data_IF_308275461080
#
_entry.id   IF_308275461080
#
_cell.length_a   1.000
_cell.length_b   1.000
_cell.length_c   1.000
_cell.angle_alpha   90.00
_cell.angle_beta   90.00
_cell.angle_gamma   90.00
#
_symmetry.space_group_name_H-M   'P 1'
#
loop_
_entity.id
_entity.type
_entity.pdbx_description
1 polymer ?
#
# COMPACT_ATOMS: atom_id res chain seq x y z
N UNK A 1 33.58 -30.76 3.71
CA UNK A 1 33.26 -30.64 2.74
C UNK A 1 31.80 -30.58 3.10
N UNK A 2 30.77 -29.52 2.07
CA UNK A 2 29.57 -29.82 2.01
C UNK A 2 29.18 -29.41 0.66
N UNK A 3 27.99 -30.63 0.68
CA UNK A 3 27.66 -30.51 -1.06
C UNK A 3 26.06 -30.60 -1.26
N UNK A 4 25.89 -29.33 -1.70
CA UNK A 4 24.34 -28.85 -1.84
C UNK A 4 23.95 -29.06 -3.32
N UNK A 5 22.76 -29.31 -3.83
CA UNK A 5 22.76 -29.62 -5.00
C UNK A 5 20.84 -29.57 -5.17
N UNK A 6 20.40 -29.08 -5.91
CA UNK A 6 18.90 -29.66 -6.37
C UNK A 6 18.24 -31.31 -5.94
N UNK A 7 19.27 -31.63 -6.65
CA UNK A 7 18.73 -33.19 -6.42
C UNK A 7 20.42 -34.20 -5.42
N UNK A 8 19.72 -35.29 -5.05
CA UNK A 8 20.41 -36.15 -4.27
C UNK A 8 21.18 -36.76 -5.67
N UNK A 9 22.75 -37.07 -5.14
CA UNK A 9 23.14 -38.29 -5.88
C UNK A 9 24.47 -37.83 -7.18
N UNK A 10 24.25 -36.42 -7.04
CA UNK A 10 25.07 -35.22 -8.18
C UNK A 10 26.64 -35.39 -7.65
N UNK A 11 26.75 -35.94 -6.91
CA UNK A 11 28.07 -35.97 -6.54
C UNK A 11 28.78 -37.31 -5.90
N UNK A 12 29.72 -38.28 -6.79
CA UNK A 12 29.91 -39.54 -6.34
C UNK A 12 30.98 -39.48 -4.98
N UNK A 13 30.55 -39.53 -3.92
CA UNK A 13 31.20 -39.11 -2.60
C UNK A 13 32.16 -41.06 -2.32
N UNK A 14 33.18 -40.92 -2.14
CA UNK A 14 33.77 -41.99 -1.94
C UNK A 14 33.68 -42.78 -1.02
N UNK A 15 33.44 -44.12 -0.99
CA UNK A 15 33.42 -44.70 0.23
C UNK A 15 33.84 -44.73 1.81
N UNK A 16 34.93 -44.32 1.92
CA UNK A 16 35.85 -43.84 2.65
C UNK A 16 35.77 -42.61 3.37
N UNK A 17 34.33 -41.73 3.07
CA UNK A 17 34.57 -40.49 3.25
C UNK A 17 33.24 -40.63 4.16
N UNK A 18 33.48 -40.32 5.56
CA UNK A 18 32.53 -40.32 6.66
C UNK A 18 31.86 -38.87 6.34
N UNK A 19 30.14 -39.38 6.19
CA UNK A 19 28.82 -38.31 6.37
C UNK A 19 29.10 -38.26 7.56
N UNK A 20 28.74 -36.73 8.13
CA UNK A 20 28.23 -35.84 9.36
C UNK A 20 27.15 -36.01 9.25
N UNK A 21 26.32 -35.13 8.48
CA UNK A 21 24.78 -34.85 8.36
C UNK A 21 24.20 -34.84 6.55
N UNK A 22 23.01 -35.01 6.37
CA UNK A 22 22.24 -35.63 5.34
C UNK A 22 20.77 -34.63 5.75
N UNK A 23 20.85 -33.52 4.75
CA UNK A 23 19.15 -32.83 4.75
C UNK A 23 18.62 -32.10 3.65
N UNK A 24 18.05 -31.50 4.09
CA UNK A 24 17.35 -30.20 2.73
C UNK A 24 16.79 -28.97 3.64
N UNK A 25 16.86 -28.06 2.50
CA UNK A 25 16.16 -26.57 2.89
C UNK A 25 14.62 -27.32 3.36
N UNK A 26 14.20 -26.08 4.29
CA UNK A 26 12.63 -26.11 4.26
C UNK A 26 12.18 -24.27 3.78
N UNK A 27 10.52 -24.25 3.90
CA UNK A 27 10.14 -22.79 3.67
C UNK A 27 10.78 -21.99 4.47
N UNK A 28 11.79 -20.84 3.56
CA UNK A 28 12.06 -20.01 4.47
C UNK A 28 13.12 -20.36 5.24
N UNK A 29 14.03 -21.23 5.06
CA UNK A 29 15.53 -21.68 5.12
C UNK A 29 16.38 -21.74 4.61
N UNK A 30 18.00 -21.05 4.86
CA UNK A 30 19.23 -20.91 4.20
C UNK A 30 20.06 -21.81 4.58
N UNK A 31 21.53 -22.37 3.64
CA UNK A 31 22.26 -22.83 4.03
C UNK A 31 23.44 -22.34 3.98
N UNK A 32 24.64 -21.37 4.55
CA UNK A 32 25.26 -20.46 4.36
C UNK A 32 26.94 -20.94 4.73
N UNK A 33 27.74 -21.13 4.17
CA UNK A 33 29.30 -21.34 4.42
C UNK A 33 29.91 -20.39 4.68
N UNK A 34 30.95 -19.90 5.42
CA UNK A 34 31.59 -18.73 5.44
C UNK A 34 33.52 -19.07 5.02
N UNK A 35 33.70 -18.68 3.88
CA UNK A 35 35.04 -19.50 3.19
C UNK A 35 35.53 -19.84 3.51
N UNK A 36 36.04 -17.88 4.55
CA UNK A 36 37.29 -17.44 4.78
C UNK A 36 37.40 -17.93 6.28
N UNK A 37 36.45 -18.20 7.38
CA UNK A 37 36.47 -19.06 8.42
C UNK A 37 36.51 -20.59 8.41
N UNK A 38 35.34 -21.00 7.05
CA UNK A 38 35.60 -22.53 6.83
C UNK A 38 34.08 -22.73 7.56
N UNK A 39 33.28 -22.06 8.02
CA UNK A 39 32.14 -22.28 9.02
C UNK A 39 30.95 -21.99 8.28
N UNK A 40 29.95 -23.17 9.00
CA UNK A 40 28.54 -23.20 8.59
C UNK A 40 28.16 -22.06 9.42
N UNK A 41 27.43 -20.79 8.71
CA UNK A 41 26.13 -20.15 9.29
C UNK A 41 25.26 -20.26 9.57
N UNK A 42 24.76 -19.74 10.72
CA UNK A 42 23.49 -20.14 11.31
C UNK A 42 22.52 -19.67 10.20
N UNK A 43 21.21 -19.84 9.94
CA UNK A 43 20.34 -19.30 8.75
C UNK A 43 19.35 -18.70 9.27
N UNK A 44 19.27 -18.48 10.37
CA UNK A 44 18.03 -17.64 11.22
C UNK A 44 18.85 -16.15 11.65
N UNK A 45 19.92 -16.45 12.15
CA UNK A 45 20.85 -15.29 12.37
C UNK A 45 21.53 -14.59 11.46
N UNK A 46 21.76 -15.22 9.87
CA UNK A 46 22.14 -14.27 8.46
C UNK A 46 20.73 -13.97 7.88
N UNK A 47 19.87 -14.58 8.29
CA UNK A 47 18.58 -14.14 7.53
C UNK A 47 18.10 -12.91 7.90
N UNK A 48 18.10 -12.88 9.28
CA UNK A 48 18.18 -11.70 10.19
C UNK A 48 19.17 -10.30 9.34
N UNK A 49 20.64 -10.69 9.69
CA UNK A 49 21.12 -9.74 8.83
C UNK A 49 21.04 -9.31 7.03
N UNK A 50 20.66 -10.02 6.58
CA UNK A 50 20.42 -9.80 5.05
C UNK A 50 19.42 -9.02 5.07
N UNK A 51 18.09 -9.72 5.92
CA UNK A 51 16.53 -9.07 5.70
C UNK A 51 16.70 -7.54 6.61
N UNK A 52 17.77 -7.10 7.08
CA UNK A 52 18.22 -5.51 7.68
C UNK A 52 18.75 -5.16 6.65
N UNK A 53 19.48 -5.39 5.18
CA UNK A 53 20.14 -4.61 4.66
C UNK A 53 19.37 -3.87 3.38
N UNK A 54 18.60 -4.08 3.10
CA UNK A 54 17.59 -3.27 2.29
C UNK A 54 16.18 -3.60 2.25
N UNK A 55 15.09 -2.30 1.94
CA UNK A 55 13.71 -2.55 2.21
C UNK A 55 12.81 -3.45 0.78
N UNK A 56 13.14 -4.75 1.10
CA UNK A 56 12.67 -5.71 -0.14
C UNK A 56 10.79 -5.46 -0.14
N UNK A 57 10.47 -5.37 1.12
CA UNK A 57 9.21 -5.19 0.99
C UNK A 57 8.67 -3.74 0.09
N UNK A 58 9.42 -3.17 -0.14
CA UNK A 58 9.21 -1.78 -1.05
C UNK A 58 8.61 -2.63 -2.71
N UNK A 59 9.63 -3.22 -3.02
CA UNK A 59 9.88 -4.00 -4.44
C UNK A 59 8.51 -4.84 -4.91
N UNK A 60 8.14 -5.04 -3.97
CA UNK A 60 6.74 -6.39 -4.15
C UNK A 60 5.47 -5.55 -4.55
N UNK A 61 5.13 -4.49 -3.93
CA UNK A 61 4.08 -3.66 -4.42
C UNK A 61 3.34 -3.36 -5.90
N UNK A 62 4.24 -3.16 -6.85
CA UNK A 62 4.49 -2.35 -7.70
C UNK A 62 3.55 -2.70 -9.24
N UNK A 63 3.00 -4.18 -9.29
CA UNK A 63 2.61 -5.14 -10.30
C UNK A 63 1.90 -6.20 -10.35
N UNK A 64 0.48 -6.00 -9.96
CA UNK A 64 -0.60 -7.36 -10.30
C UNK A 64 -0.30 -7.59 -11.54
N UNK A 65 0.52 -9.02 -11.33
CA UNK A 65 0.64 -10.20 -12.34
C UNK A 65 0.36 -11.44 -11.49
N UNK A 66 -0.09 -12.06 -12.92
CA UNK A 66 -1.03 -13.83 -11.98
C UNK A 66 0.46 -14.93 -12.75
N UNK A 67 0.59 -15.55 -11.31
CA UNK A 67 1.65 -16.72 -11.87
C UNK A 67 0.87 -17.77 -12.83
N UNK A 68 1.74 -17.86 -13.55
CA UNK A 68 0.85 -19.44 -14.56
C UNK A 68 3.07 -19.80 -14.81
N UNK A 69 3.10 -21.32 -14.23
CA UNK A 69 4.27 -22.44 -14.69
C UNK A 69 5.13 -21.90 -13.95
N UNK A 70 5.64 -20.44 -13.72
CA UNK A 70 7.39 -20.23 -13.36
C UNK A 70 7.26 -20.14 -11.92
N UNK A 71 6.02 -19.86 -11.29
CA UNK A 71 5.72 -20.05 -9.77
C UNK A 71 4.30 -20.73 -9.27
N UNK A 72 3.90 -21.22 -8.60
CA UNK A 72 2.85 -21.52 -7.80
C UNK A 72 1.58 -20.92 -6.96
N UNK A 73 0.93 -20.55 -7.05
CA UNK A 73 -0.26 -19.52 -6.66
C UNK A 73 0.10 -20.37 -5.01
N UNK A 74 -0.60 -19.74 -4.28
CA UNK A 74 -0.90 -19.83 -2.66
C UNK A 74 -2.15 -20.16 -2.71
N UNK A 75 -2.38 -20.64 -1.79
CA UNK A 75 -4.09 -21.50 -1.24
C UNK A 75 -4.31 -20.59 -0.24
N UNK A 76 -5.47 -19.36 -0.39
CA UNK A 76 -5.44 -18.58 0.42
C UNK A 76 -6.21 -19.08 1.56
N UNK A 77 -6.72 -19.94 1.63
CA UNK A 77 -7.58 -20.93 2.80
C UNK A 77 -6.87 -22.03 3.47
N UNK A 78 -6.14 -23.02 2.95
CA UNK A 78 -5.03 -23.65 3.53
C UNK A 78 -3.61 -23.31 4.23
N UNK A 79 -3.29 -21.78 3.20
CA UNK A 79 -1.86 -20.99 3.72
C UNK A 79 -2.07 -19.98 4.35
N UNK A 80 -3.40 -19.67 4.44
CA UNK A 80 -4.33 -18.54 5.37
C UNK A 80 -3.19 -17.73 6.23
N UNK A 81 -2.29 -18.29 6.96
CA UNK A 81 -1.47 -18.23 7.93
C UNK A 81 -0.46 -17.27 7.29
N UNK A 82 0.35 -17.49 6.30
CA UNK A 82 1.42 -16.91 5.55
C UNK A 82 0.64 -15.46 4.51
N UNK A 83 -0.53 -15.03 5.19
CA UNK A 83 -1.34 -13.81 4.01
C UNK A 83 -1.63 -12.92 5.54
N UNK A 84 -1.83 -11.77 4.74
CA UNK A 84 -2.22 -10.32 5.67
C UNK A 84 -2.63 -9.39 4.89
N UNK A 85 -3.94 -7.95 4.84
CA UNK A 85 -4.31 -7.54 4.70
C UNK A 85 -4.28 -6.54 5.19
N UNK A 86 -3.70 -6.17 6.43
CA UNK A 86 -2.93 -5.20 7.15
C UNK A 86 -2.41 -4.33 5.91
N UNK A 87 -3.50 -3.11 6.36
CA UNK A 87 -3.01 -1.92 5.52
C UNK A 87 -2.51 -0.84 6.42
N UNK A 88 -1.24 -0.22 6.52
CA UNK A 88 -1.16 0.96 7.17
C UNK A 88 -1.53 2.46 6.41
N UNK A 89 -1.70 3.37 6.48
CA UNK A 89 -2.64 3.90 5.91
C UNK A 89 -1.81 5.50 6.00
N UNK A 90 -1.47 6.85 5.28
CA UNK A 90 -0.96 8.20 6.12
C UNK A 90 0.54 8.63 5.48
N UNK A 91 0.93 9.62 5.61
CA UNK A 91 2.45 9.88 5.38
C UNK A 91 3.36 9.09 5.78
N UNK A 92 4.76 8.97 4.93
CA UNK A 92 5.96 8.18 5.45
C UNK A 92 6.61 8.98 5.26
N UNK A 93 7.77 9.01 6.11
CA UNK A 93 8.94 9.39 5.89
C UNK A 93 10.20 8.98 6.14
N UNK A 94 10.70 9.68 5.42
CA UNK A 94 12.55 8.85 4.47
C UNK A 94 12.75 7.45 5.56
N UNK A 95 12.66 6.21 4.62
CA UNK A 95 12.72 4.76 4.75
C UNK A 95 14.26 5.09 5.18
N UNK A 96 15.43 5.28 4.94
CA UNK A 96 16.89 5.89 4.62
C UNK A 96 17.29 6.51 6.21
N UNK A 97 16.27 7.00 7.12
CA UNK A 97 16.95 7.57 8.58
C UNK A 97 15.77 7.20 9.76
N UNK A 98 16.13 5.75 10.56
CA UNK A 98 15.36 5.35 11.27
C UNK A 98 14.83 6.52 12.20
N UNK A 99 13.73 6.75 12.60
CA UNK A 99 12.84 7.85 13.19
C UNK A 99 11.15 6.98 13.36
N UNK A 100 11.16 7.39 15.08
CA UNK A 100 9.50 7.20 15.61
C UNK A 100 8.60 8.07 14.73
N UNK A 101 9.18 8.89 13.98
CA UNK A 101 7.75 9.76 12.69
C UNK A 101 7.81 8.69 11.70
N UNK A 102 7.90 7.56 11.45
CA UNK A 102 7.94 6.34 10.45
C UNK A 102 6.31 5.67 11.51
N UNK A 103 6.50 5.62 12.64
CA UNK A 103 5.14 4.82 12.83
C UNK A 103 4.12 5.98 13.11
N UNK A 104 3.93 6.87 13.13
CA UNK A 104 2.89 8.04 12.57
C UNK A 104 1.96 7.28 11.23
N UNK A 105 1.85 5.81 11.61
CA UNK A 105 0.80 6.03 10.64
C UNK A 105 -1.04 5.17 11.36
N UNK A 106 -1.88 4.89 10.14
CA UNK A 106 -3.18 4.56 10.79
C UNK A 106 -2.57 3.43 10.10
N UNK A 107 -3.19 2.06 11.27
CA UNK A 107 -2.81 0.79 11.01
C UNK A 107 -4.24 0.16 10.96
N UNK A 108 -4.73 -0.15 9.59
CA UNK A 108 -5.85 -0.77 9.68
C UNK A 108 -5.64 -2.13 9.31
N UNK A 109 -6.75 -2.76 9.63
CA UNK A 109 -6.49 -4.64 9.45
C UNK A 109 -7.15 -4.79 8.54
N UNK A 110 -7.65 -3.93 7.45
CA UNK A 110 -7.90 -4.60 5.88
C UNK A 110 -7.88 -2.52 5.71
N UNK A 111 -8.09 -2.96 3.95
CA UNK A 111 -8.33 -1.70 3.16
C UNK A 111 -9.82 -1.15 3.01
N UNK A 112 -10.59 -2.30 3.77
CA UNK A 112 -11.92 -1.80 3.60
C UNK A 112 -12.60 -0.92 5.04
N UNK A 113 -13.10 0.27 4.70
CA UNK A 113 -13.54 1.19 5.90
C UNK A 113 -15.09 0.99 6.13
N UNK A 114 -15.52 1.04 7.26
CA UNK A 114 -16.65 1.37 7.61
C UNK A 114 -17.61 2.56 7.20
N UNK A 115 -18.49 2.55 7.21
CA UNK A 115 -19.53 4.29 7.13
C UNK A 115 -18.91 4.96 8.64
N UNK A 116 -18.65 4.06 9.40
CA UNK A 116 -18.77 5.07 11.08
C UNK A 116 -17.12 5.29 10.61
N UNK A 117 -16.10 4.25 10.65
CA UNK A 117 -14.56 5.23 10.23
C UNK A 117 -14.64 6.35 9.20
N UNK A 118 -15.28 6.03 8.16
CA UNK A 118 -15.40 6.68 7.00
C UNK A 118 -15.94 8.54 7.32
N UNK A 119 -16.92 8.56 8.58
CA UNK A 119 -17.69 9.74 8.95
C UNK A 119 -16.83 10.44 10.11
N UNK A 120 -15.54 9.53 10.67
CA UNK A 120 -14.15 9.91 11.60
C UNK A 120 -13.32 10.82 10.96
N UNK A 121 -13.07 9.97 9.49
CA UNK A 121 -11.76 10.66 8.36
C UNK A 121 -12.32 11.81 8.03
N UNK A 122 -14.00 11.93 8.17
CA UNK A 122 -14.60 13.52 7.04
C UNK A 122 -14.30 14.60 8.67
N UNK A 123 -14.31 14.10 9.70
CA UNK A 123 -14.40 14.64 10.98
C UNK A 123 -12.99 15.69 10.74
N UNK A 124 -12.10 15.13 10.73
CA UNK A 124 -10.70 15.45 10.51
C UNK A 124 -10.31 16.72 9.49
N UNK A 125 -11.31 17.19 8.59
CA UNK A 125 -11.24 18.14 7.79
C UNK A 125 -11.79 19.88 8.26
N UNK A 126 -12.61 19.75 8.85
CA UNK A 126 -13.55 20.45 9.69
C UNK A 126 -13.55 20.89 10.63
N UNK A 127 -13.99 22.41 11.39
CA UNK A 127 -13.93 22.39 12.99
C UNK A 127 -14.51 21.26 13.12
N UNK A 128 -14.41 20.54 14.45
CA UNK A 128 -14.86 19.61 15.00
C UNK A 128 -16.58 19.19 14.95
N UNK A 129 -16.92 18.33 14.74
CA UNK A 129 -18.31 18.35 14.72
C UNK A 129 -19.11 18.85 15.91
N UNK A 130 -20.19 20.01 15.78
CA UNK A 130 -20.86 20.73 16.96
C UNK A 130 -21.19 19.23 17.62
N UNK A 131 -20.77 19.00 18.83
CA UNK A 131 -20.78 17.65 19.72
C UNK A 131 -22.19 16.83 19.44
N UNK A 132 -21.85 15.38 19.16
CA UNK A 132 -22.21 14.23 19.77
C UNK A 132 -21.63 13.86 20.68
N UNK A 133 -22.32 14.00 21.96
CA UNK A 133 -21.54 13.86 23.24
C UNK A 133 -20.76 12.81 23.74
N UNK A 134 -21.27 11.83 22.49
CA UNK A 134 -19.96 10.04 22.87
C UNK A 134 -18.89 10.04 22.03
N UNK A 135 -18.48 10.87 21.43
CA UNK A 135 -17.13 10.78 20.58
C UNK A 135 -16.29 11.46 21.30
N UNK A 136 -15.81 10.07 21.91
CA UNK A 136 -14.31 10.04 22.62
C UNK A 136 -12.96 10.59 22.16
N UNK A 137 -12.81 11.74 22.17
CA UNK A 137 -11.34 11.31 21.54
C UNK A 137 -10.55 10.89 21.43
N UNK A 138 -10.40 9.48 21.22
CA UNK A 138 -9.11 9.04 22.07
C UNK A 138 -7.89 9.15 21.06
N UNK A 139 -7.43 10.24 20.31
CA UNK A 139 -6.58 10.42 19.70
C UNK A 139 -6.37 12.04 19.85
N UNK A 140 -5.85 12.65 21.11
CA UNK A 140 -4.67 13.65 20.98
C UNK A 140 -3.32 13.46 20.22
N UNK A 141 -3.26 12.48 18.94
CA UNK A 141 -2.07 11.66 18.70
C UNK A 141 -1.65 12.57 17.10
N UNK A 142 -3.24 12.38 16.41
CA UNK A 142 -2.62 12.46 15.40
C UNK A 142 -2.91 14.19 14.38
N UNK A 143 -3.36 14.76 15.07
CA UNK A 143 -3.48 16.30 14.20
C UNK A 143 -4.04 16.29 12.62
N UNK A 144 -4.03 15.19 12.35
CA UNK A 144 -4.30 15.18 10.57
C UNK A 144 -5.46 15.77 9.88
N UNK A 145 -5.13 16.14 8.70
CA UNK A 145 -5.77 16.93 8.30
C UNK A 145 -6.75 16.18 7.07
N UNK A 146 -8.04 16.00 6.74
CA UNK A 146 -8.26 15.38 5.51
C UNK A 146 -9.23 16.49 4.26
N UNK A 147 -9.10 16.15 3.09
CA UNK A 147 -9.58 16.91 2.33
C UNK A 147 -10.59 15.78 1.79
N UNK A 148 -11.87 16.42 0.74
CA UNK A 148 -12.82 15.17 0.70
C UNK A 148 -12.67 16.07 -1.17
N UNK A 149 -12.56 15.45 -1.94
CA UNK A 149 -12.48 15.86 -3.46
C UNK A 149 -13.37 15.08 -3.94
N UNK A 150 -13.91 15.88 -4.71
CA UNK A 150 -15.44 15.77 -5.00
C UNK A 150 -15.25 15.17 -6.33
N UNK A 151 -15.83 13.84 -6.73
CA UNK A 151 -15.52 12.91 -8.01
C UNK A 151 -16.69 12.84 -8.91
N UNK A 152 -17.72 13.99 -8.84
CA UNK A 152 -18.69 14.33 -9.53
C UNK A 152 -18.56 15.21 -10.55
N UNK A 153 -19.34 15.60 -11.92
CA UNK A 153 -19.22 16.10 -12.98
C UNK A 153 -20.86 16.85 -13.16
N UNK A 154 -20.80 18.15 -12.67
CA UNK A 154 -22.01 18.66 -13.42
C UNK A 154 -22.06 18.98 -14.47
N UNK A 155 -23.83 18.36 -14.97
CA UNK A 155 -23.87 18.48 -16.32
C UNK A 155 -25.11 19.58 -16.54
N UNK A 156 -24.54 21.13 -16.66
CA UNK A 156 -25.51 22.25 -16.78
C UNK A 156 -25.22 21.85 -18.13
N UNK A 157 -26.90 22.23 -19.27
CA UNK A 157 -26.60 22.58 -20.79
C UNK A 157 -26.43 23.86 -21.29
N UNK A 158 -25.20 24.23 -20.52
CA UNK A 158 -24.77 25.97 -21.08
C UNK A 158 -24.20 25.55 -22.09
N UNK A 159 -24.41 25.64 -23.10
CA UNK A 159 -23.90 26.58 -24.25
C UNK A 159 -22.30 25.93 -24.94
N UNK A 160 -22.09 25.02 -25.49
CA UNK A 160 -20.93 24.25 -26.34
C UNK A 160 -21.08 22.87 -26.37
N UNK A 161 -20.91 22.48 -28.09
CA UNK A 161 -20.78 20.98 -28.41
C UNK A 161 -19.87 20.36 -27.67
N UNK A 162 -18.89 20.67 -26.58
CA UNK A 162 -18.08 20.29 -26.42
C UNK A 162 -18.41 18.88 -26.16
N UNK A 163 -17.57 17.68 -26.45
CA UNK A 163 -17.54 15.96 -26.09
C UNK A 163 -17.33 15.84 -24.52
N UNK A 164 -18.29 14.94 -24.30
CA UNK A 164 -18.52 14.33 -22.89
C UNK A 164 -16.88 14.21 -22.64
N UNK A 165 -16.09 13.28 -23.51
CA UNK A 165 -14.57 12.98 -23.29
C UNK A 165 -13.23 14.43 -23.05
N UNK A 166 -13.50 15.49 -23.26
CA UNK A 166 -13.10 16.50 -23.31
C UNK A 166 -13.71 17.14 -21.76
N UNK A 167 -14.88 16.95 -21.88
CA UNK A 167 -15.12 17.36 -20.13
C UNK A 167 -14.80 16.70 -18.89
N UNK A 168 -14.62 15.24 -19.28
CA UNK A 168 -13.80 14.48 -18.21
C UNK A 168 -12.27 14.91 -18.11
N UNK A 169 -11.75 14.95 -19.36
CA UNK A 169 -10.81 14.96 -19.34
C UNK A 169 -9.94 16.44 -18.56
N UNK A 170 -11.14 17.29 -18.90
CA UNK A 170 -10.29 18.82 -17.89
C UNK A 170 -11.19 19.08 -16.45
N UNK A 171 -11.95 18.01 -16.06
CA UNK A 171 -12.70 17.27 -14.81
C UNK A 171 -11.47 16.79 -14.46
N UNK A 172 -10.65 15.92 -14.90
CA UNK A 172 -9.54 15.28 -13.99
C UNK A 172 -8.53 15.88 -14.38
N UNK A 173 -8.17 16.77 -14.92
CA UNK A 173 -7.20 17.49 -14.63
C UNK A 173 -7.48 18.86 -13.55
N UNK A 174 -8.43 19.72 -13.45
CA UNK A 174 -8.93 19.97 -12.22
C UNK A 174 -8.95 19.50 -10.81
N UNK A 175 -9.54 18.17 -10.84
CA UNK A 175 -9.40 17.55 -9.46
C UNK A 175 -7.80 16.74 -9.38
N UNK A 176 -6.82 16.46 -10.19
CA UNK A 176 -5.84 16.84 -10.14
C UNK A 176 -5.07 17.86 -9.40
N UNK A 177 -5.13 19.02 -9.62
CA UNK A 177 -4.93 20.27 -9.10
C UNK A 177 -5.25 20.81 -8.31
N UNK A 178 -6.61 20.62 -7.80
CA UNK A 178 -6.68 20.51 -6.17
C UNK A 178 -6.04 19.51 -5.31
N UNK A 179 -6.09 18.60 -5.40
CA UNK A 179 -5.13 17.35 -4.88
C UNK A 179 -3.86 18.25 -4.63
N UNK A 180 -3.31 18.71 -5.75
CA UNK A 180 -1.58 19.13 -5.63
C UNK A 180 -1.65 19.97 -4.66
N UNK A 181 -2.95 21.62 -4.84
CA UNK A 181 -2.77 22.64 -4.20
C UNK A 181 -3.04 22.14 -2.62
N UNK A 182 -4.29 20.55 -2.51
CA UNK A 182 -4.39 20.85 -0.85
C UNK A 182 -2.94 20.43 -0.26
N UNK A 183 -2.34 19.17 -0.83
CA UNK A 183 -0.92 18.72 -0.35
C UNK A 183 0.27 20.26 -0.37
N UNK A 184 0.08 20.97 -1.42
CA UNK A 184 1.75 22.23 -1.09
C UNK A 184 1.17 22.97 0.24
N UNK A 185 0.19 23.46 0.34
CA UNK A 185 -0.62 24.72 0.79
C UNK A 185 -1.47 24.70 1.92
N UNK A 186 -1.97 23.21 2.02
CA UNK A 186 -3.11 23.06 2.95
C UNK A 186 -2.86 22.01 4.34
N UNK A 187 -1.16 21.71 3.68
CA UNK A 187 -0.74 19.94 4.86
C UNK A 187 -1.58 19.51 5.15
N UNK A 188 -2.36 18.72 4.21
CA UNK A 188 -3.08 17.77 4.31
C UNK A 188 -2.99 16.28 4.26
N UNK A 189 -2.93 15.42 5.37
CA UNK A 189 -2.13 14.11 5.21
C UNK A 189 -3.28 12.88 4.62
N UNK A 190 -4.72 13.17 4.40
CA UNK A 190 -5.64 11.99 3.71
C UNK A 190 -6.35 13.16 2.87
N UNK A 191 -6.15 12.18 1.72
CA UNK A 191 -7.25 12.76 0.28
C UNK A 191 -8.40 11.56 0.32
N UNK A 192 -9.50 12.11 0.38
CA UNK A 192 -11.17 11.44 0.38
C UNK A 192 -11.54 11.93 -0.66
N UNK A 193 -11.10 10.45 -2.12
CA UNK A 193 -12.03 11.14 -3.30
C UNK A 193 -13.05 10.42 -3.41
N UNK A 194 -14.66 10.99 -3.59
CA UNK A 194 -15.65 10.89 -2.77
C UNK A 194 -16.69 10.87 -4.12
N UNK A 195 -17.62 9.98 -4.78
CA UNK A 195 -18.54 10.20 -5.90
C UNK A 195 -20.17 9.98 -5.16
N UNK A 196 -20.29 10.71 -3.94
CA UNK A 196 -20.99 10.47 -2.81
C UNK A 196 -22.17 11.96 -3.46
N UNK A 197 -21.48 12.81 -3.89
CA UNK A 197 -22.49 13.75 -4.22
C UNK A 197 -23.28 13.52 -5.72
N UNK A 198 -23.04 12.29 -6.24
CA UNK A 198 -23.98 12.19 -7.18
C UNK A 198 -25.43 12.48 -6.94
N UNK A 199 -25.91 12.39 -8.31
CA UNK A 199 -27.53 13.25 -8.13
C UNK A 199 -27.60 13.69 -9.91
N UNK A 200 -28.79 13.74 -9.56
CA UNK A 200 -29.76 13.48 -11.30
C UNK A 200 -28.58 14.88 -12.17
N UNK A 201 -27.93 16.10 -11.48
CA UNK A 201 -27.32 16.93 -12.16
C UNK A 201 -25.91 16.48 -12.29
N UNK A 202 -25.94 15.70 -11.49
CA UNK A 202 -24.33 15.73 -10.89
C UNK A 202 -23.78 13.74 -11.16
N UNK A 203 -22.97 13.64 -12.29
CA UNK A 203 -22.72 12.92 -12.84
C UNK A 203 -21.50 12.11 -12.37
N UNK A 204 -21.75 10.92 -11.33
CA UNK A 204 -20.54 9.88 -11.01
C UNK A 204 -19.12 9.71 -12.07
N UNK A 205 -17.52 9.85 -11.62
CA UNK A 205 -16.74 9.68 -12.32
C UNK A 205 -16.12 8.67 -12.05
N UNK A 206 -15.47 7.22 -12.36
CA UNK A 206 -15.16 6.32 -11.98
C UNK A 206 -14.39 6.07 -11.09
N UNK A 207 -14.89 5.18 -10.12
CA UNK A 207 -13.49 6.56 -8.72
C UNK A 207 -12.39 5.37 -9.10
N UNK A 208 -12.15 4.32 -9.86
CA UNK A 208 -10.84 4.02 -10.33
C UNK A 208 -10.06 5.04 -10.92
N UNK A 209 -10.61 5.83 -12.39
CA UNK A 209 -10.21 6.52 -13.03
C UNK A 209 -9.69 7.88 -12.07
N UNK A 210 -10.68 8.19 -11.32
CA UNK A 210 -10.45 9.42 -10.83
C UNK A 210 -9.27 9.14 -9.40
N UNK A 211 -9.03 7.83 -8.72
CA UNK A 211 -7.86 7.41 -8.20
C UNK A 211 -6.82 7.49 -8.57
N UNK A 212 -6.89 6.48 -9.88
CA UNK A 212 -5.85 6.48 -10.89
C UNK A 212 -5.16 7.59 -10.64
N UNK A 213 -6.18 8.72 -11.76
CA UNK A 213 -5.39 10.34 -11.92
C UNK A 213 -4.79 10.86 -10.89
N UNK A 214 -5.40 10.71 -10.07
CA UNK A 214 -4.74 11.59 -8.59
C UNK A 214 -3.92 10.98 -8.35
N UNK A 215 -3.77 9.61 -7.92
CA UNK A 215 -2.33 9.02 -7.75
C UNK A 215 -1.38 8.75 -8.40
N UNK A 216 -1.50 8.91 -9.70
CA UNK A 216 -0.33 9.14 -10.71
C UNK A 216 0.34 10.58 -11.29
N UNK A 217 -0.72 11.59 -10.71
CA UNK A 217 -0.10 13.26 -10.48
C UNK A 217 0.68 12.88 -9.41
N UNK A 218 0.17 12.43 -8.24
CA UNK A 218 0.92 12.76 -7.12
C UNK A 218 2.41 12.20 -7.18
N UNK A 219 2.80 10.71 -7.88
CA UNK A 219 3.78 10.40 -8.13
C UNK A 219 4.67 11.06 -8.68
N UNK A 220 4.06 11.79 -10.43
CA UNK A 220 5.08 12.61 -11.38
C UNK A 220 5.25 13.16 -10.79
N UNK A 221 5.12 14.27 -9.46
CA UNK A 221 5.53 15.35 -8.43
C UNK A 221 6.18 15.16 -7.32
N UNK A 222 6.19 13.61 -7.27
CA UNK A 222 6.63 13.50 -5.86
C UNK A 222 6.05 13.65 -4.36
N UNK A 223 4.99 13.93 -4.42
CA UNK A 223 3.42 14.36 -3.28
C UNK A 223 2.98 13.04 -2.89
N UNK A 224 3.09 11.66 -3.69
CA UNK A 224 2.19 10.33 -3.51
C UNK A 224 2.60 9.98 -1.71
N UNK A 225 3.59 9.98 -1.59
CA UNK A 225 4.03 9.53 -0.15
C UNK A 225 3.78 10.51 0.99
N UNK A 226 3.35 11.91 0.97
CA UNK A 226 3.02 12.94 1.59
C UNK A 226 2.09 12.22 2.09
N UNK A 227 0.68 12.16 1.27
CA UNK A 227 -0.78 11.44 1.81
C UNK A 227 -0.84 10.24 1.80
N UNK A 228 -2.05 10.05 2.73
CA UNK A 228 -2.95 8.82 2.72
C UNK A 228 -4.55 9.25 1.08
N UNK A 229 -4.76 7.96 0.34
CA UNK A 229 -5.30 8.69 -0.59
C UNK A 229 -6.61 7.39 0.11
N UNK A 230 -7.85 7.50 0.30
CA UNK A 230 -9.11 6.82 0.32
C UNK A 230 -9.95 7.18 -0.99
N UNK A 231 -10.51 6.31 -1.27
CA UNK A 231 -11.92 6.27 -2.29
C UNK A 231 -13.04 5.71 -1.70
N UNK A 232 -14.20 6.85 -1.67
CA UNK A 232 -15.35 6.64 -1.28
C UNK A 232 -16.49 6.50 -2.62
N UNK A 233 -16.57 5.63 -2.48
CA UNK A 233 -17.37 5.25 -3.94
C UNK A 233 -19.02 4.24 -3.30
N UNK A 234 -19.61 4.82 -4.64
CA UNK A 234 -20.89 3.81 -4.39
C UNK A 234 -20.94 2.52 -5.42
N UNK A 235 -20.11 2.68 -6.31
CA UNK A 235 -19.87 2.18 -7.47
C UNK A 235 -19.11 0.76 -6.92
N UNK A 236 -18.37 0.34 -6.00
CA UNK A 236 -17.53 -0.80 -5.50
C UNK A 236 -19.12 -2.11 -4.89
N UNK A 237 -19.65 -2.90 -5.10
CA UNK A 237 -20.16 -3.97 -4.50
C UNK A 237 -18.92 -5.25 -4.28
#
# INVERSE_FOLDING_TARGET
MVYMSSEVGVVDIQPDVKIIQKGRLKAGRLLIVDTESGQLLDDESLKSKIATKHPYDVWLKEGQLFAQVTNPPIDPFRERIVMTLMCPIGPQKNILIPSRAQTHRLWLANPILSLKDMALLRSLGGNPPSQPEDVKITSTVLSWRSVILDATLSVHEGSEKVSLGSKLFHFLQDLCDKAENAVLHDSVDLLIISDRASSRDRLPVPILLAVGAVHQRLVRRELRMRVGIIAETGESK
#
